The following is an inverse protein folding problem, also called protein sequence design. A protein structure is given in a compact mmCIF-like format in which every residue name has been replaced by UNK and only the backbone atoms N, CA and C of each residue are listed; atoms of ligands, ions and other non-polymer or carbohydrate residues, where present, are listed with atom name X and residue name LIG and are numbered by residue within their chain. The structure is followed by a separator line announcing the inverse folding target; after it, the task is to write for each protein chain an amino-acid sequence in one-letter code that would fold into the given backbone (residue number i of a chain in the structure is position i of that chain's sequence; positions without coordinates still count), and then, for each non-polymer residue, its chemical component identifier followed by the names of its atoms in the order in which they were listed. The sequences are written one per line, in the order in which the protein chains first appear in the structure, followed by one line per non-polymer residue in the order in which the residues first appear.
data_IF_499402060647
#
_entry.id   IF_499402060647
#
_cell.length_a   1.000
_cell.length_b   1.000
_cell.length_c   1.000
_cell.angle_alpha   90.00
_cell.angle_beta   90.00
_cell.angle_gamma   90.00
#
_symmetry.space_group_name_H-M   'P 1'
#
loop_
_entity.id
_entity.type
_entity.pdbx_description
1 polymer ?
#
# COMPACT_ATOMS: atom_id res chain seq x y z
N UNK A 1 -15.23 2.41 15.07
CA UNK A 1 -14.29 1.85 13.71
C UNK A 1 -14.25 2.00 13.02
N UNK A 2 -15.36 2.55 12.04
CA UNK A 2 -15.03 3.03 10.63
C UNK A 2 -13.71 4.27 10.95
N UNK A 3 -14.09 5.17 11.40
CA UNK A 3 -13.36 6.38 11.66
C UNK A 3 -11.47 6.25 12.14
N UNK A 4 -11.72 4.99 12.96
CA UNK A 4 -9.96 4.69 13.33
C UNK A 4 -9.55 4.01 11.84
N UNK A 5 -10.00 3.24 11.57
CA UNK A 5 -9.44 2.46 10.09
C UNK A 5 -9.50 4.02 9.14
N UNK A 6 -10.52 4.69 8.97
CA UNK A 6 -9.88 6.04 7.97
C UNK A 6 -8.96 6.74 8.38
N UNK A 7 -8.66 6.88 9.84
CA UNK A 7 -7.23 7.67 10.20
C UNK A 7 -6.01 6.78 10.00
N UNK A 8 -5.75 5.70 10.22
CA UNK A 8 -4.95 4.92 9.92
C UNK A 8 -4.46 4.66 8.21
N UNK A 9 -5.92 4.48 7.42
CA UNK A 9 -5.13 4.51 5.99
C UNK A 9 -5.12 6.29 6.08
N UNK A 10 -5.87 7.23 6.04
CA UNK A 10 -5.19 8.54 5.71
C UNK A 10 -3.29 8.58 6.49
N UNK A 11 -3.08 8.15 7.26
CA UNK A 11 -1.61 7.86 8.05
C UNK A 11 -1.09 7.44 6.95
N UNK A 12 -1.24 5.82 6.41
CA UNK A 12 -0.27 5.38 5.25
C UNK A 12 -0.47 6.00 4.13
N UNK A 13 -1.44 6.58 3.62
CA UNK A 13 -1.68 6.99 2.44
C UNK A 13 -0.60 8.79 2.42
N UNK A 14 -0.81 9.26 3.42
CA UNK A 14 0.53 10.31 3.55
C UNK A 14 1.77 10.16 3.65
N UNK A 15 2.36 8.83 4.33
CA UNK A 15 3.70 8.30 3.74
C UNK A 15 3.97 7.76 2.80
N UNK A 16 3.13 7.08 2.06
CA UNK A 16 2.89 6.56 0.42
C UNK A 16 3.15 7.78 -0.90
N UNK A 17 2.45 9.14 -0.37
CA UNK A 17 2.11 10.62 -1.03
C UNK A 17 4.42 10.97 -1.15
N UNK A 18 4.26 11.48 0.69
CA UNK A 18 5.59 11.76 0.58
C UNK A 18 6.64 10.54 0.49
N UNK A 19 6.97 9.81 -0.35
CA UNK A 19 7.73 8.73 -0.63
C UNK A 19 7.47 8.63 -2.09
N UNK A 20 8.56 9.19 -3.05
CA UNK A 20 8.30 8.99 -4.34
C UNK A 20 8.41 7.08 -4.72
N UNK A 21 7.79 6.78 -5.85
CA UNK A 21 8.01 5.56 -6.14
C UNK A 21 7.23 5.73 -7.81
N UNK A 22 7.87 5.98 -8.66
CA UNK A 22 8.26 5.76 -9.87
C UNK A 22 7.69 4.47 -10.29
N UNK A 23 7.06 4.12 -11.35
CA UNK A 23 7.23 2.90 -11.83
C UNK A 23 8.62 2.38 -11.72
N UNK A 24 8.71 0.70 -11.06
CA UNK A 24 10.43 -0.12 -10.90
C UNK A 24 10.96 0.42 -9.90
N UNK A 25 10.47 2.19 -9.00
CA UNK A 25 11.25 2.25 -8.02
C UNK A 25 10.11 2.37 -6.89
N UNK A 26 9.28 1.48 -6.51
CA UNK A 26 8.39 1.42 -5.45
C UNK A 26 8.82 0.83 -3.83
N UNK A 27 10.05 0.30 -4.02
CA UNK A 27 11.14 -0.30 -2.64
C UNK A 27 10.45 0.31 -1.60
N UNK A 28 10.54 1.75 -1.50
CA UNK A 28 10.30 2.52 0.03
C UNK A 28 8.99 2.53 0.18
N UNK A 29 7.77 2.94 -0.63
CA UNK A 29 6.34 2.31 -0.78
C UNK A 29 6.02 0.98 -0.52
N UNK A 30 6.56 -0.25 -0.95
CA UNK A 30 6.70 -1.19 -0.11
C UNK A 30 6.39 -1.58 1.31
N UNK A 31 7.95 -1.09 1.37
CA UNK A 31 8.00 -0.90 3.24
C UNK A 31 7.41 -0.24 3.66
N UNK A 32 6.57 0.91 3.67
CA UNK A 32 5.61 1.42 4.38
C UNK A 32 4.34 0.37 4.28
N UNK A 33 3.80 -0.30 2.85
CA UNK A 33 2.65 -1.37 3.20
C UNK A 33 2.87 -2.40 4.27
N UNK A 34 4.10 -2.65 3.58
CA UNK A 34 4.55 -3.95 5.19
C UNK A 34 4.60 -3.82 6.53
N UNK A 35 5.41 -2.50 6.79
CA UNK A 35 5.19 -1.74 8.47
C UNK A 35 3.60 -2.06 8.80
N UNK A 36 2.50 -1.26 7.87
CA UNK A 36 1.20 -1.21 8.50
C UNK A 36 0.85 -2.29 8.76
N UNK A 37 0.68 -3.51 7.91
CA UNK A 37 0.96 -4.95 7.86
C UNK A 37 1.45 -5.93 9.42
N UNK A 38 2.47 -5.59 9.54
CA UNK A 38 3.22 -5.95 10.81
C UNK A 38 2.57 -4.99 11.97
N UNK A 39 2.25 -3.80 12.17
CA UNK A 39 1.50 -3.03 13.32
C UNK A 39 0.27 -3.61 13.13
N UNK A 40 -0.22 -3.67 12.42
CA UNK A 40 -1.74 -4.49 12.58
C UNK A 40 -2.01 -5.98 12.64
N UNK A 41 -0.65 -6.67 13.16
CA UNK A 41 -0.73 -7.87 13.09
C UNK A 41 -0.80 -9.15 12.08
N UNK A 42 -0.58 -8.34 10.61
CA UNK A 42 -1.17 -9.33 9.50
C UNK A 42 -0.26 -9.76 8.65
N UNK A 43 -0.18 -11.03 8.49
CA UNK A 43 0.88 -11.63 8.47
C UNK A 43 0.78 -11.56 6.51
N UNK A 44 1.76 -11.30 5.68
CA UNK A 44 1.68 -10.48 4.09
C UNK A 44 3.21 -11.34 3.83
N UNK A 45 3.26 -11.60 2.43
CA UNK A 45 4.39 -11.78 1.25
C UNK A 45 4.43 -10.92 0.59
N UNK A 46 5.82 -10.97 0.05
CA UNK A 46 6.38 -10.10 -0.52
C UNK A 46 6.65 -10.62 -2.00
N UNK A 47 6.71 -10.23 -3.17
CA UNK A 47 7.58 -10.50 -4.52
C UNK A 47 7.73 -9.22 -5.27
N UNK A 48 9.43 -9.39 -4.99
CA UNK A 48 9.76 -7.57 -5.73
C UNK A 48 9.15 -6.67 -5.00
N UNK A 49 8.60 -5.75 -5.19
CA UNK A 49 7.67 -4.41 -4.80
C UNK A 49 6.17 -4.77 -4.70
N UNK A 50 5.91 -5.75 -5.14
CA UNK A 50 4.35 -6.57 -5.07
C UNK A 50 3.93 -6.73 -3.25
N UNK A 51 3.22 -6.54 -2.36
CA UNK A 51 2.87 -6.97 -1.20
C UNK A 51 1.41 -7.27 -1.11
N UNK A 52 1.19 -8.72 -0.72
CA UNK A 52 0.08 -9.23 -0.93
C UNK A 52 -0.21 -9.79 0.44
N UNK A 53 -1.50 -10.21 0.76
CA UNK A 53 -1.95 -10.65 2.12
C UNK A 53 -2.85 -12.00 1.99
N UNK A 54 -3.49 -12.78 2.68
CA UNK A 54 -4.71 -13.33 2.24
C UNK A 54 -5.76 -13.30 3.28
N UNK A 55 -7.09 -13.80 3.50
CA UNK A 55 -7.79 -13.78 4.86
C UNK A 55 -7.40 -14.82 5.60
N UNK A 56 -7.39 -14.44 6.80
CA UNK A 56 -6.62 -15.23 7.91
C UNK A 56 -8.05 -16.37 7.94
N UNK A 57 -8.72 -16.46 7.52
CA UNK A 57 -9.69 -17.68 7.42
C UNK A 57 -9.83 -18.34 5.86
N UNK A 58 -8.62 -17.82 5.19
CA UNK A 58 -9.25 -18.39 4.03
C UNK A 58 -9.18 -20.06 3.93
N UNK A 59 -10.13 -20.07 2.60
CA UNK A 59 -10.46 -21.67 2.18
C UNK A 59 -11.04 -21.28 0.55
N UNK A 60 -9.96 -22.64 0.38
CA UNK A 60 -9.66 -22.81 -0.85
C UNK A 60 -10.96 -23.37 -1.91
N UNK A 61 -11.66 -23.94 -1.38
CA UNK A 61 -13.05 -24.39 -1.16
C UNK A 61 -14.26 -23.49 -1.98
N UNK A 62 -14.01 -22.22 -1.28
CA UNK A 62 -14.67 -20.90 -1.33
C UNK A 62 -14.13 -20.21 -3.04
N UNK A 63 -15.00 -19.57 -3.40
CA UNK A 63 -14.78 -18.32 -4.26
C UNK A 63 -13.66 -17.31 -3.85
N UNK A 64 -12.91 -17.34 -4.47
CA UNK A 64 -11.57 -16.22 -3.99
C UNK A 64 -11.94 -14.90 -4.73
N UNK A 65 -12.25 -13.71 -3.75
CA UNK A 65 -12.17 -12.49 -4.32
C UNK A 65 -10.79 -11.90 -4.05
N UNK A 66 -9.79 -10.82 -5.97
CA UNK A 66 -8.83 -10.60 -5.24
C UNK A 66 -9.40 -8.96 -4.64
N UNK A 67 -8.64 -8.49 -3.78
CA UNK A 67 -8.54 -6.90 -3.93
C UNK A 67 -6.84 -6.65 -4.43
N UNK A 68 -7.22 -5.49 -5.66
CA UNK A 68 -6.20 -5.46 -5.96
C UNK A 68 -6.13 -3.90 -6.01
N UNK A 69 -4.44 -3.30 -6.04
CA UNK A 69 -4.60 -1.36 -6.34
C UNK A 69 -2.92 -1.80 -6.65
N UNK A 70 -2.20 -0.28 -7.19
CA UNK A 70 -0.73 -0.53 -7.33
C UNK A 70 -0.68 1.18 -6.47
N UNK A 71 0.63 1.20 -6.27
CA UNK A 71 1.17 2.17 -5.96
C UNK A 71 2.46 2.55 -6.40
N UNK A 72 3.06 2.68 -7.71
CA UNK A 72 3.65 3.10 -8.45
C UNK A 72 3.00 4.33 -8.61
N UNK A 73 3.81 5.37 -8.97
CA UNK A 73 3.18 6.26 -9.62
C UNK A 73 3.83 7.31 -11.16
N UNK A 74 3.23 8.00 -12.03
CA UNK A 74 4.27 8.54 -12.94
C UNK A 74 4.61 9.81 -12.01
N UNK A 75 5.62 9.98 -13.17
CA UNK A 75 6.48 11.00 -13.41
C UNK A 75 5.37 12.63 -12.83
N UNK A 76 5.56 13.76 -12.12
CA UNK A 76 5.09 14.53 -11.84
C UNK A 76 5.04 15.73 -12.93
N UNK A 77 4.00 16.04 -12.90
CA UNK A 77 3.75 17.26 -14.20
C UNK A 77 4.53 18.71 -14.12
N UNK A 78 5.21 19.43 -14.75
CA UNK A 78 5.99 20.87 -14.48
C UNK A 78 4.87 21.67 -14.33
N UNK A 79 3.78 21.24 -14.32
CA UNK A 79 2.71 22.51 -13.64
C UNK A 79 2.50 22.60 -11.84
N UNK A 80 3.12 21.51 -11.65
CA UNK A 80 2.91 21.29 -10.20
C UNK A 80 3.67 22.83 -9.50
N UNK A 81 2.64 23.30 -8.51
CA UNK A 81 3.26 25.01 -7.76
C UNK A 81 3.48 24.13 -6.24
N UNK A 82 3.65 23.24 -6.03
CA UNK A 82 3.99 22.44 -4.67
C UNK A 82 4.65 21.62 -5.04
N UNK A 83 5.40 20.79 -4.24
CA UNK A 83 5.72 19.67 -3.77
C UNK A 83 5.04 18.60 -3.96
N UNK A 84 5.42 18.14 -4.95
CA UNK A 84 4.64 16.44 -5.49
C UNK A 84 4.52 15.35 -4.42
N UNK A 85 5.42 15.39 -3.46
CA UNK A 85 6.13 14.40 -2.56
C UNK A 85 6.17 15.07 -0.77
#
# INVERSE_FOLDING_TARGET
MIERLTSQAIQLLKQLIETPSFSSEEEQTAHHIEGWFKQQGIPFTRTHHNVWATNKYFDESKPTLLLNSHHDTVKPNNGYTKDPF
#
